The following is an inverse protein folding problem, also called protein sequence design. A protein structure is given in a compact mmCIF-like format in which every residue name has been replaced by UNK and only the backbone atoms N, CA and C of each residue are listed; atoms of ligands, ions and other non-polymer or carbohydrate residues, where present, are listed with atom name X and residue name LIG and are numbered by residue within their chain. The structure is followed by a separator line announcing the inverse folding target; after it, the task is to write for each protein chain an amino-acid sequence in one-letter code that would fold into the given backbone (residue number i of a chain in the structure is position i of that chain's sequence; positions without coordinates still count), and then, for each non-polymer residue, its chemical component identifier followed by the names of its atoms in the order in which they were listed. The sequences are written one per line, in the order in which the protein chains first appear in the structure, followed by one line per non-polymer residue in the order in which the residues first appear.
data_IF_253104535944
#
_entry.id   IF_253104535944
#
_cell.length_a   1.000
_cell.length_b   1.000
_cell.length_c   1.000
_cell.angle_alpha   90.00
_cell.angle_beta   90.00
_cell.angle_gamma   90.00
#
_symmetry.space_group_name_H-M   'P 1'
#
loop_
_entity.id
_entity.type
_entity.pdbx_description
1 polymer ?
#
# COMPACT_ATOMS: atom_id res chain seq x y z
N UNK A 1 -82.08 -29.36 -66.80
CA UNK A 1 -81.11 -29.72 -66.11
C UNK A 1 -79.85 -28.96 -66.37
N UNK A 2 -79.06 -29.03 -65.56
CA UNK A 2 -77.64 -28.13 -65.16
C UNK A 2 -77.62 -26.95 -65.08
N UNK A 3 -77.02 -26.52 -64.08
CA UNK A 3 -76.39 -25.32 -63.48
C UNK A 3 -75.45 -25.18 -64.35
N UNK A 4 -74.90 -24.33 -64.59
CA UNK A 4 -73.23 -24.36 -64.78
C UNK A 4 -72.97 -23.40 -63.83
N UNK A 5 -71.85 -24.65 -62.71
CA UNK A 5 -71.44 -23.23 -61.80
C UNK A 5 -70.22 -23.07 -62.76
N UNK A 6 -69.42 -21.47 -62.31
CA UNK A 6 -68.13 -21.17 -61.86
C UNK A 6 -67.49 -21.13 -62.98
N UNK A 7 -67.21 -20.73 -64.09
CA UNK A 7 -65.77 -20.14 -65.00
C UNK A 7 -65.37 -19.24 -64.05
N UNK A 8 -64.57 -19.11 -63.35
CA UNK A 8 -63.66 -17.80 -63.03
C UNK A 8 -62.74 -17.93 -63.68
N UNK A 9 -62.22 -17.21 -65.16
CA UNK A 9 -61.34 -16.58 -65.73
C UNK A 9 -60.72 -15.30 -65.07
N UNK A 10 -60.71 -15.16 -64.00
CA UNK A 10 -59.69 -14.56 -63.03
C UNK A 10 -58.99 -15.50 -61.95
N UNK A 11 -57.89 -15.78 -62.62
CA UNK A 11 -56.87 -16.44 -61.87
C UNK A 11 -56.05 -15.54 -60.85
N UNK A 12 -56.71 -15.02 -60.36
CA UNK A 12 -55.92 -13.45 -59.50
C UNK A 12 -55.51 -14.37 -58.41
N UNK A 13 -56.02 -15.14 -57.67
CA UNK A 13 -55.52 -15.47 -55.81
C UNK A 13 -54.06 -16.29 -55.95
N UNK A 14 -54.00 -16.48 -57.40
CA UNK A 14 -52.08 -17.07 -57.59
C UNK A 14 -51.19 -15.80 -57.07
N UNK A 15 -51.62 -14.98 -57.92
CA UNK A 15 -50.84 -13.68 -58.03
C UNK A 15 -51.18 -12.77 -56.82
N UNK A 16 -52.17 -12.63 -55.96
CA UNK A 16 -52.67 -12.14 -54.58
C UNK A 16 -51.37 -12.96 -53.74
N UNK A 17 -51.55 -14.22 -53.59
CA UNK A 17 -50.60 -15.22 -53.07
C UNK A 17 -49.47 -14.73 -52.39
N UNK A 18 -48.36 -14.69 -54.14
CA UNK A 18 -47.23 -14.50 -54.36
C UNK A 18 -46.80 -13.19 -53.88
N UNK A 19 -47.93 -11.88 -53.73
CA UNK A 19 -47.40 -10.57 -53.63
C UNK A 19 -47.73 -10.39 -51.89
N UNK A 20 -48.65 -10.99 -51.04
CA UNK A 20 -48.73 -11.34 -49.54
C UNK A 20 -47.44 -11.95 -49.37
N UNK A 21 -46.99 -13.40 -49.70
CA UNK A 21 -45.57 -14.03 -49.31
C UNK A 21 -44.39 -12.76 -49.73
N UNK A 22 -44.55 -12.17 -50.71
CA UNK A 22 -42.97 -11.17 -50.55
C UNK A 22 -43.39 -10.08 -49.99
N UNK A 23 -44.55 -9.60 -49.71
CA UNK A 23 -44.69 -8.36 -48.85
C UNK A 23 -44.38 -8.82 -47.29
N UNK A 24 -44.91 -9.72 -47.04
CA UNK A 24 -44.30 -10.43 -45.24
C UNK A 24 -43.07 -10.64 -45.58
N UNK A 25 -42.01 -11.81 -46.78
CA UNK A 25 -40.80 -11.81 -46.13
C UNK A 25 -40.12 -10.46 -46.23
N UNK A 26 -40.42 -9.94 -46.89
CA UNK A 26 -39.64 -7.98 -47.03
C UNK A 26 -39.75 -7.50 -45.60
N UNK A 27 -40.92 -7.65 -45.16
CA UNK A 27 -41.04 -6.97 -43.98
C UNK A 27 -40.61 -7.59 -42.93
N UNK A 28 -40.48 -9.28 -42.53
CA UNK A 28 -39.91 -9.86 -41.69
C UNK A 28 -37.82 -9.42 -42.01
N UNK A 29 -37.74 -9.48 -42.91
CA UNK A 29 -36.13 -9.06 -43.61
C UNK A 29 -36.00 -7.68 -42.76
N UNK A 30 -36.76 -6.79 -43.34
CA UNK A 30 -36.69 -5.11 -42.55
C UNK A 30 -36.99 -5.57 -41.28
N UNK A 31 -37.81 -6.43 -40.20
CA UNK A 31 -37.28 -6.23 -38.93
C UNK A 31 -36.37 -6.32 -38.14
N UNK A 32 -36.02 -8.16 -39.07
CA UNK A 32 -34.64 -9.05 -38.82
C UNK A 32 -33.08 -7.82 -38.94
N UNK A 33 -33.62 -6.89 -39.68
CA UNK A 33 -32.05 -6.51 -39.93
C UNK A 33 -31.55 -4.94 -38.83
N UNK A 34 -33.27 -4.45 -38.78
CA UNK A 34 -33.33 -3.47 -37.78
C UNK A 34 -32.82 -4.10 -36.45
N UNK A 35 -33.09 -4.85 -35.93
CA UNK A 35 -32.54 -5.40 -34.62
C UNK A 35 -31.05 -6.36 -34.50
N UNK A 36 -30.98 -6.80 -36.08
CA UNK A 36 -29.99 -7.56 -36.09
C UNK A 36 -28.30 -7.04 -36.46
N UNK A 37 -28.65 -6.48 -36.91
CA UNK A 37 -27.61 -5.20 -37.00
C UNK A 37 -26.48 -4.59 -36.04
N UNK A 38 -27.14 -3.83 -35.12
CA UNK A 38 -27.22 -3.05 -34.00
C UNK A 38 -26.32 -3.50 -33.05
N UNK A 39 -27.32 -5.35 -32.93
CA UNK A 39 -26.73 -6.35 -31.86
C UNK A 39 -25.34 -6.88 -32.10
N UNK A 40 -25.60 -6.90 -34.10
CA UNK A 40 -23.90 -8.06 -34.25
C UNK A 40 -22.67 -6.93 -33.93
N UNK A 41 -22.77 -5.49 -34.69
CA UNK A 41 -21.95 -4.58 -33.93
C UNK A 41 -21.29 -4.04 -32.78
N UNK A 42 -22.57 -4.63 -31.83
CA UNK A 42 -21.83 -4.14 -30.14
C UNK A 42 -20.92 -5.87 -29.75
N UNK A 43 -21.58 -6.61 -30.55
CA UNK A 43 -21.09 -8.23 -30.55
C UNK A 43 -19.63 -7.92 -31.03
N UNK A 44 -18.95 -7.32 -32.29
CA UNK A 44 -17.72 -7.04 -32.63
C UNK A 44 -16.69 -6.09 -32.10
N UNK A 45 -17.75 -5.11 -31.52
CA UNK A 45 -16.47 -3.97 -30.71
C UNK A 45 -16.42 -4.75 -29.48
N UNK A 46 -16.84 -5.44 -28.86
CA UNK A 46 -16.97 -6.02 -27.75
C UNK A 46 -15.26 -7.25 -27.72
N UNK A 47 -15.68 -8.21 -28.68
CA UNK A 47 -14.90 -9.10 -29.34
C UNK A 47 -13.42 -8.08 -29.78
N UNK A 48 -13.39 -7.18 -30.65
CA UNK A 48 -12.23 -6.27 -30.85
C UNK A 48 -11.95 -5.63 -28.73
N UNK A 49 -12.61 -5.17 -28.37
CA UNK A 49 -11.88 -4.91 -27.39
C UNK A 49 -10.87 -6.10 -26.46
N UNK A 50 -11.95 -7.47 -26.14
CA UNK A 50 -11.52 -8.54 -25.41
C UNK A 50 -9.94 -9.07 -26.24
N UNK A 51 -9.78 -8.76 -27.36
CA UNK A 51 -8.71 -9.59 -28.33
C UNK A 51 -7.36 -8.03 -27.67
N UNK A 52 -7.70 -6.88 -28.10
CA UNK A 52 -6.45 -6.15 -27.61
C UNK A 52 -6.60 -6.10 -26.32
N UNK A 53 -7.40 -6.49 -24.97
CA UNK A 53 -7.06 -6.80 -23.52
C UNK A 53 -5.49 -8.28 -23.47
N UNK A 54 -6.18 -9.08 -24.66
CA UNK A 54 -5.24 -10.12 -24.42
C UNK A 54 -4.01 -9.99 -25.34
N UNK A 55 -4.11 -9.06 -26.69
CA UNK A 55 -2.77 -8.46 -26.93
C UNK A 55 -2.05 -8.07 -25.72
N UNK A 56 -2.45 -6.89 -25.23
CA UNK A 56 -1.70 -5.81 -24.44
C UNK A 56 -1.55 -6.83 -22.86
N UNK A 57 -1.93 -7.89 -22.37
CA UNK A 57 -1.52 -8.49 -21.51
C UNK A 57 -0.02 -9.39 -22.29
N UNK A 58 -0.16 -9.73 -23.63
CA UNK A 58 1.04 -10.52 -23.95
C UNK A 58 2.27 -9.04 -23.79
N UNK A 59 2.10 -8.12 -24.52
CA UNK A 59 2.42 -6.86 -24.03
C UNK A 59 3.10 -6.49 -22.89
N UNK A 60 2.82 -6.72 -21.63
CA UNK A 60 3.12 -6.54 -20.37
C UNK A 60 4.10 -7.79 -20.00
N UNK A 61 3.94 -8.72 -20.47
CA UNK A 61 4.39 -10.03 -19.93
C UNK A 61 5.93 -9.87 -21.48
N UNK A 62 6.23 -9.40 -22.24
CA UNK A 62 7.66 -8.92 -23.10
C UNK A 62 8.12 -7.77 -22.45
N UNK A 63 6.97 -6.53 -21.92
CA UNK A 63 7.58 -5.48 -21.46
C UNK A 63 8.29 -5.88 -20.18
N UNK A 64 8.05 -6.62 -19.33
CA UNK A 64 8.85 -6.99 -18.25
C UNK A 64 10.07 -7.75 -18.27
N UNK A 65 9.76 -8.52 -19.27
CA UNK A 65 11.23 -9.46 -19.59
C UNK A 65 12.25 -8.44 -20.30
N UNK A 66 12.22 -6.99 -21.37
CA UNK A 66 12.79 -6.57 -21.61
C UNK A 66 13.03 -5.38 -20.40
N UNK A 67 12.71 -4.94 -19.59
CA UNK A 67 12.58 -3.94 -18.69
C UNK A 67 13.84 -4.71 -17.56
N UNK A 68 13.53 -5.87 -17.41
CA UNK A 68 14.02 -6.43 -16.12
C UNK A 68 15.46 -7.51 -16.71
N UNK A 69 15.38 -7.54 -18.05
CA UNK A 69 16.95 -8.22 -18.49
C UNK A 69 16.70 -9.55 -18.93
N UNK A 70 15.67 -10.33 -19.29
CA UNK A 70 15.83 -11.32 -19.59
C UNK A 70 15.95 -11.81 -21.15
N UNK A 71 15.77 -10.14 -21.74
CA UNK A 71 15.71 -10.19 -23.51
C UNK A 71 16.15 -9.02 -23.55
N UNK A 72 17.08 -8.28 -24.46
CA UNK A 72 17.44 -6.85 -24.89
C UNK A 72 16.22 -6.33 -26.03
N UNK A 73 15.87 -7.60 -26.63
CA UNK A 73 14.20 -6.77 -27.70
C UNK A 73 13.35 -7.72 -27.55
N UNK A 74 11.87 -7.40 -27.59
CA UNK A 74 10.78 -7.56 -28.20
C UNK A 74 10.40 -7.68 -29.00
N UNK A 75 9.45 -7.81 -30.12
CA UNK A 75 8.64 -7.93 -31.13
C UNK A 75 7.12 -8.05 -30.47
N UNK A 76 6.30 -7.45 -30.82
CA UNK A 76 5.05 -7.81 -30.37
C UNK A 76 3.87 -7.30 -32.08
N UNK A 77 2.90 -8.46 -31.76
CA UNK A 77 1.98 -7.86 -32.91
C UNK A 77 0.53 -7.40 -32.40
N UNK A 78 -0.27 -6.55 -32.78
CA UNK A 78 -1.19 -6.07 -32.43
C UNK A 78 -1.82 -5.81 -33.66
N UNK A 79 -3.33 -6.25 -33.45
CA UNK A 79 -4.52 -5.89 -34.53
C UNK A 79 -4.91 -4.93 -34.01
N UNK A 80 -4.89 -3.93 -34.61
CA UNK A 80 -5.69 -2.24 -34.98
C UNK A 80 -7.08 -2.46 -35.04
N UNK A 81 -7.49 -3.40 -35.63
CA UNK A 81 -9.26 -3.80 -35.90
C UNK A 81 -9.94 -2.45 -36.43
N UNK A 82 -9.55 -1.30 -36.56
CA UNK A 82 -10.04 0.22 -36.93
C UNK A 82 -10.12 1.19 -36.02
N UNK A 83 -8.77 0.93 -35.22
CA UNK A 83 -8.81 1.70 -33.86
C UNK A 83 -7.24 1.86 -34.20
N UNK A 84 -7.08 2.84 -32.87
CA UNK A 84 -6.17 3.55 -33.05
C UNK A 84 -4.80 3.50 -32.00
N UNK A 85 -3.19 2.97 -32.42
CA UNK A 85 -2.40 2.56 -31.54
C UNK A 85 -1.80 3.89 -31.11
N UNK A 86 -1.48 4.21 -29.90
CA UNK A 86 -0.50 5.27 -29.97
C UNK A 86 0.54 5.03 -28.73
N UNK A 87 1.40 5.73 -28.86
CA UNK A 87 2.72 5.24 -28.01
C UNK A 87 3.15 6.77 -27.63
N UNK A 88 2.93 7.47 -26.08
CA UNK A 88 2.76 8.50 -25.55
C UNK A 88 4.12 8.26 -24.20
N UNK A 89 5.49 8.07 -25.29
CA UNK A 89 6.37 8.49 -24.00
C UNK A 89 6.70 9.98 -24.57
N UNK A 90 6.23 10.87 -24.18
CA UNK A 90 7.29 12.58 -24.21
C UNK A 90 6.67 13.01 -22.93
N UNK A 91 7.61 14.32 -23.02
CA UNK A 91 7.04 15.34 -21.98
C UNK A 91 5.87 15.33 -21.44
N UNK A 92 4.89 16.35 -22.48
CA UNK A 92 3.82 16.34 -22.12
C UNK A 92 2.90 14.80 -21.69
N UNK A 93 2.86 13.83 -22.03
CA UNK A 93 2.42 12.53 -21.45
C UNK A 93 2.63 12.36 -20.24
N UNK A 94 4.38 12.47 -19.57
CA UNK A 94 4.73 12.24 -18.71
C UNK A 94 3.96 13.32 -17.05
N UNK A 95 3.57 14.52 -17.96
CA UNK A 95 3.02 15.49 -17.04
C UNK A 95 1.77 14.33 -16.26
N UNK A 96 1.41 14.27 -17.23
CA UNK A 96 0.01 13.27 -16.90
C UNK A 96 0.21 11.83 -16.57
N UNK A 97 1.33 11.41 -16.24
CA UNK A 97 1.49 9.94 -16.16
C UNK A 97 2.81 9.36 -15.40
N UNK A 98 2.52 9.70 -14.03
CA UNK A 98 3.62 10.12 -12.98
C UNK A 98 3.42 9.18 -11.36
N UNK A 99 4.49 8.70 -10.68
CA UNK A 99 4.37 7.98 -9.73
C UNK A 99 5.51 8.79 -8.79
N UNK A 100 4.72 9.81 -7.78
CA UNK A 100 5.59 9.73 -6.49
C UNK A 100 5.75 9.09 -5.55
N UNK A 101 6.54 8.58 -4.51
CA UNK A 101 6.92 8.26 -3.86
C UNK A 101 7.45 9.26 -2.75
N UNK A 102 6.53 9.43 -1.78
CA UNK A 102 6.39 10.58 -0.66
C UNK A 102 6.97 9.65 0.98
N UNK A 103 8.20 9.96 1.82
CA UNK A 103 8.40 9.90 2.38
C UNK A 103 7.74 10.57 3.89
N UNK A 104 7.04 10.15 5.05
CA UNK A 104 6.72 11.35 6.46
C UNK A 104 6.73 10.33 7.04
N UNK A 105 6.83 11.70 8.41
CA UNK A 105 7.03 11.45 9.87
C UNK A 105 5.27 11.68 10.37
N UNK A 106 5.07 11.15 11.49
CA UNK A 106 3.77 11.55 11.78
C UNK A 106 3.30 12.93 11.57
N UNK A 107 3.94 14.15 11.82
CA UNK A 107 3.91 15.61 11.81
C UNK A 107 3.79 15.63 10.14
N UNK A 108 4.51 15.20 9.61
CA UNK A 108 4.63 15.58 7.95
C UNK A 108 3.12 14.78 7.50
N UNK A 109 2.95 13.80 7.92
CA UNK A 109 1.75 12.92 7.62
C UNK A 109 0.60 14.26 7.93
N UNK A 110 0.44 14.62 9.04
CA UNK A 110 -0.73 15.26 9.56
C UNK A 110 -1.13 16.32 8.75
N UNK A 111 0.36 17.07 8.15
CA UNK A 111 0.34 18.11 7.43
C UNK A 111 -0.37 18.00 6.23
N UNK A 112 -0.15 17.09 5.48
CA UNK A 112 -0.60 16.63 4.12
C UNK A 112 -1.94 15.92 4.10
N UNK A 113 -2.21 15.36 5.39
CA UNK A 113 -4.06 14.74 5.46
C UNK A 113 -4.90 16.10 6.04
N UNK A 114 -4.23 17.29 6.66
CA UNK A 114 -5.64 17.82 7.12
C UNK A 114 -6.02 18.90 6.23
N UNK A 115 -5.88 18.64 4.80
CA UNK A 115 -6.71 19.52 3.83
C UNK A 115 -7.52 18.91 2.55
N UNK A 116 -7.49 17.29 3.02
CA UNK A 116 -7.20 16.10 2.14
C UNK A 116 -6.29 16.07 1.07
N UNK A 117 -6.08 14.61 0.89
CA UNK A 117 -5.01 14.46 -0.06
C UNK A 117 -5.20 14.96 -1.73
N UNK A 118 -4.33 15.55 -1.66
CA UNK A 118 -4.20 16.02 -3.34
C UNK A 118 -2.58 15.95 -4.50
N UNK A 119 -2.53 15.89 -5.55
CA UNK A 119 -1.57 15.92 -6.02
C UNK A 119 -0.81 17.07 -6.04
N UNK A 120 0.54 16.98 -5.51
CA UNK A 120 1.58 17.86 -4.92
C UNK A 120 1.62 18.65 -3.87
N UNK A 121 0.27 18.36 -3.21
CA UNK A 121 -0.03 18.76 -1.53
C UNK A 121 1.51 18.47 -0.55
N UNK A 122 2.18 17.89 -0.70
CA UNK A 122 3.31 17.73 -0.13
C UNK A 122 4.33 18.49 -0.27
N UNK A 123 4.31 19.15 -1.72
CA UNK A 123 5.68 20.10 -2.22
C UNK A 123 5.60 21.47 -1.30
N UNK A 124 4.61 21.82 -0.30
CA UNK A 124 4.35 23.11 0.36
C UNK A 124 5.73 22.56 1.72
N UNK A 125 5.45 21.48 2.20
CA UNK A 125 5.72 21.04 3.49
C UNK A 125 7.38 20.29 3.42
N UNK A 126 7.82 20.20 2.80
CA UNK A 126 9.85 20.11 1.82
C UNK A 126 9.50 18.37 2.60
N UNK A 127 8.51 17.67 2.35
CA UNK A 127 9.13 16.38 2.69
C UNK A 127 9.77 15.37 1.56
N UNK A 128 10.47 14.74 2.07
CA UNK A 128 11.72 14.14 1.08
C UNK A 128 10.91 13.17 -0.22
N UNK A 129 10.71 12.83 -1.31
CA UNK A 129 10.13 12.47 -2.00
C UNK A 129 10.65 12.10 -3.60
N UNK A 130 10.26 11.58 -4.40
CA UNK A 130 11.09 10.77 -5.70
C UNK A 130 10.18 10.27 -6.71
N UNK A 131 10.22 10.64 -7.41
CA UNK A 131 9.39 10.25 -8.71
C UNK A 131 9.78 10.14 -9.93
N UNK A 132 9.22 9.43 -10.90
CA UNK A 132 9.36 8.61 -12.00
C UNK A 132 7.98 8.84 -13.01
N UNK A 133 8.41 9.35 -13.68
CA UNK A 133 7.69 9.26 -15.38
C UNK A 133 7.13 7.88 -16.01
N UNK A 134 6.13 7.28 -16.31
CA UNK A 134 5.55 6.11 -16.63
C UNK A 134 5.72 6.16 -18.40
N UNK A 135 4.11 7.24 -18.74
CA UNK A 135 3.81 7.13 -20.08
C UNK A 135 3.09 6.16 -20.34
N UNK A 136 3.01 6.01 -21.36
CA UNK A 136 1.65 4.93 -22.22
C UNK A 136 1.80 3.91 -23.30
N UNK A 137 1.33 3.29 -23.43
CA UNK A 137 0.80 2.35 -24.54
C UNK A 137 -0.54 2.63 -24.99
N UNK A 138 -1.36 2.93 -25.81
CA UNK A 138 -2.99 2.65 -25.56
C UNK A 138 -3.34 2.71 -27.12
N UNK A 139 -4.26 1.32 -27.08
CA UNK A 139 -4.91 1.19 -28.03
C UNK A 139 -6.26 1.60 -27.94
N UNK A 140 -6.96 2.50 -28.72
CA UNK A 140 -7.96 3.74 -28.77
C UNK A 140 -8.91 2.82 -29.53
N UNK A 141 -10.39 2.80 -29.36
CA UNK A 141 -11.39 2.40 -30.09
C UNK A 141 -12.98 2.47 -29.78
N UNK A 142 -13.20 3.69 -30.28
CA UNK A 142 -14.25 4.82 -30.08
C UNK A 142 -13.79 5.64 -28.90
N UNK A 143 -14.74 5.56 -27.89
CA UNK A 143 -14.34 5.64 -26.34
C UNK A 143 -14.18 5.07 -25.52
N UNK A 144 -13.60 3.88 -26.21
CA UNK A 144 -13.22 2.82 -25.06
C UNK A 144 -11.14 2.54 -25.68
N UNK A 145 -10.49 2.65 -24.19
CA UNK A 145 -9.08 2.78 -24.34
C UNK A 145 -8.93 1.49 -23.50
N UNK A 146 -7.45 0.64 -24.24
CA UNK A 146 -7.06 -0.33 -23.63
C UNK A 146 -5.35 0.15 -23.03
N UNK A 147 -4.87 0.16 -22.17
CA UNK A 147 -3.79 1.05 -22.25
C UNK A 147 -2.65 -0.06 -21.45
N UNK A 148 -0.95 -0.14 -21.67
CA UNK A 148 -0.36 -0.38 -20.79
C UNK A 148 0.41 1.40 -20.25
N UNK A 149 0.38 0.55 -18.92
CA UNK A 149 1.00 2.22 -18.00
C UNK A 149 1.52 1.44 -16.67
N UNK A 150 2.75 2.21 -16.62
CA UNK A 150 3.51 1.72 -15.01
C UNK A 150 3.17 0.15 -14.63
N UNK A 151 3.74 -0.10 -15.91
CA UNK A 151 3.62 -2.07 -15.60
C UNK A 151 2.15 -2.76 -15.44
N UNK A 152 1.30 -2.27 -15.49
CA UNK A 152 0.21 -2.33 -15.17
C UNK A 152 -0.53 -2.32 -16.85
N UNK A 153 -1.84 -3.40 -17.16
CA UNK A 153 -2.73 -2.82 -18.15
C UNK A 153 -3.95 -2.67 -17.78
N UNK A 154 -4.91 -1.60 -18.49
CA UNK A 154 -5.76 -0.79 -17.82
C UNK A 154 -6.87 -0.64 -19.32
N UNK A 155 -8.06 -1.04 -18.94
CA UNK A 155 -9.16 -0.88 -19.98
C UNK A 155 -10.17 0.13 -19.40
N UNK A 156 -10.47 1.04 -19.75
CA UNK A 156 -10.97 2.44 -19.90
C UNK A 156 -12.62 2.15 -20.63
N UNK A 157 -13.43 2.31 -20.08
CA UNK A 157 -14.80 2.24 -20.58
C UNK A 157 -15.33 3.93 -20.57
N UNK A 158 -16.35 3.97 -21.78
CA UNK A 158 -16.84 5.09 -22.40
C UNK A 158 -17.62 5.67 -21.02
N UNK A 159 -17.95 5.07 -20.23
CA UNK A 159 -18.51 6.02 -18.87
C UNK A 159 -17.86 6.43 -17.64
N UNK A 160 -16.50 6.70 -18.44
CA UNK A 160 -14.83 7.38 -17.54
C UNK A 160 -14.17 5.75 -16.38
N UNK A 161 -15.26 4.95 -16.26
CA UNK A 161 -14.17 3.90 -15.14
C UNK A 161 -13.29 2.80 -16.22
N UNK A 162 -12.25 2.77 -14.97
CA UNK A 162 -11.21 1.59 -15.68
C UNK A 162 -11.75 0.66 -14.77
N UNK A 163 -10.53 -0.20 -15.47
CA UNK A 163 -10.42 -1.66 -14.49
C UNK A 163 -8.93 -2.24 -15.20
N UNK A 164 -8.50 -3.10 -14.14
CA UNK A 164 -7.56 -3.76 -14.35
C UNK A 164 -7.75 -5.07 -15.02
N UNK A 165 -6.91 -5.24 -16.20
CA UNK A 165 -6.79 -6.20 -16.95
C UNK A 165 -5.37 -7.07 -16.08
N UNK A 166 -4.42 -6.42 -16.46
CA UNK A 166 -3.21 -7.01 -15.87
C UNK A 166 -2.62 -6.53 -14.76
N UNK A 167 -2.28 -7.28 -13.54
CA UNK A 167 -1.74 -6.18 -12.24
C UNK A 167 -0.46 -5.53 -13.05
N UNK A 168 -0.17 -3.94 -12.30
CA UNK A 168 1.22 -3.73 -11.89
C UNK A 168 2.07 -4.92 -11.29
N UNK A 169 3.32 -4.55 -11.03
CA UNK A 169 4.29 -4.80 -10.89
C UNK A 169 4.68 -4.19 -9.17
N UNK A 170 3.87 -4.65 -8.38
CA UNK A 170 3.70 -3.86 -6.77
C UNK A 170 3.84 -4.98 -5.57
N UNK A 171 4.83 -5.62 -5.44
CA UNK A 171 4.84 -6.31 -4.43
C UNK A 171 5.18 -6.38 -2.76
N UNK A 172 4.02 -6.49 -2.10
CA UNK A 172 4.50 -6.29 -0.74
C UNK A 172 4.68 -7.68 -0.26
N UNK A 173 5.68 -8.05 0.74
CA UNK A 173 6.07 -9.38 0.96
C UNK A 173 5.48 -9.27 2.80
N UNK A 174 5.02 -8.52 3.03
CA UNK A 174 5.11 -8.23 4.83
C UNK A 174 6.09 -7.61 5.26
N UNK A 175 7.43 -7.23 4.47
CA UNK A 175 8.03 -6.47 5.63
C UNK A 175 9.06 -5.83 4.22
N UNK A 176 8.98 -5.92 2.96
CA UNK A 176 9.73 -4.84 1.76
C UNK A 176 8.37 -4.64 0.67
N UNK A 177 7.99 -3.58 0.31
CA UNK A 177 7.76 -3.14 -0.86
C UNK A 177 8.83 -2.89 -1.56
N UNK A 178 8.43 -3.60 -3.31
CA UNK A 178 8.97 -3.45 -4.28
C UNK A 178 8.29 -3.09 -5.34
N UNK A 179 8.81 -1.83 -5.66
CA UNK A 179 7.97 -1.28 -6.85
C UNK A 179 8.64 -0.80 -7.94
N UNK A 180 8.77 -1.56 -8.81
CA UNK A 180 9.60 -1.12 -10.24
C UNK A 180 8.57 -0.41 -11.14
N UNK A 181 9.06 0.69 -12.04
CA UNK A 181 8.04 1.64 -12.23
C UNK A 181 8.37 1.38 -13.99
N UNK A 182 7.71 1.01 -14.58
CA UNK A 182 8.32 0.81 -15.94
C UNK A 182 8.15 2.33 -17.11
N UNK A 183 8.37 2.37 -16.96
CA UNK A 183 8.63 3.72 -18.43
C UNK A 183 9.07 3.85 -19.53
N UNK A 184 8.24 4.01 -20.46
CA UNK A 184 7.97 3.64 -21.84
C UNK A 184 8.47 4.75 -22.35
N UNK A 185 9.21 5.14 -23.56
CA UNK A 185 10.39 6.13 -23.95
C UNK A 185 9.33 5.84 -25.74
N UNK A 186 8.97 6.84 -26.38
CA UNK A 186 8.62 7.04 -27.72
C UNK A 186 7.87 8.09 -27.82
N UNK A 187 7.32 8.03 -28.89
CA UNK A 187 6.09 8.79 -29.24
C UNK A 187 5.71 8.77 -31.22
N UNK A 188 4.47 7.56 -31.24
CA UNK A 188 4.15 7.23 -32.22
C UNK A 188 2.76 7.28 -32.22
N UNK A 189 1.96 7.00 -33.53
CA UNK A 189 0.52 6.99 -33.48
C UNK A 189 0.27 6.73 -35.26
N UNK A 190 -0.46 5.58 -34.68
CA UNK A 190 -0.81 4.84 -36.56
C UNK A 190 -2.55 4.00 -35.78
N UNK A 191 -3.29 4.61 -36.98
CA UNK A 191 -4.51 4.05 -37.58
C UNK A 191 -4.80 3.06 -38.45
N UNK A 192 -6.21 2.40 -38.17
CA UNK A 192 -5.57 1.47 -38.78
C UNK A 192 -7.04 -0.01 -38.45
N UNK A 193 -7.27 -0.92 -39.67
CA UNK A 193 -7.65 -2.49 -39.70
C UNK A 193 -6.42 -3.30 -39.60
N UNK A 194 -4.97 -2.88 -39.77
CA UNK A 194 -4.05 -4.02 -39.92
C UNK A 194 -3.75 -3.98 -39.04
N UNK A 195 -2.80 -5.45 -38.88
CA UNK A 195 -2.03 -5.66 -37.79
C UNK A 195 -0.51 -5.24 -38.16
N UNK A 196 0.02 -4.31 -37.07
CA UNK A 196 1.06 -3.23 -36.70
C UNK A 196 2.21 -4.35 -35.59
N UNK A 197 3.52 -3.81 -35.60
CA UNK A 197 4.12 -4.28 -34.60
C UNK A 197 4.79 -3.57 -33.92
N UNK A 198 4.94 -3.70 -32.63
CA UNK A 198 5.40 -3.41 -31.45
C UNK A 198 7.03 -3.02 -31.71
N UNK A 199 8.19 -2.49 -31.47
CA UNK A 199 9.35 -3.03 -31.47
C UNK A 199 10.06 -2.45 -29.87
N UNK A 200 10.25 -3.25 -28.73
CA UNK A 200 10.51 -3.07 -27.48
C UNK A 200 11.88 -3.18 -26.84
N UNK A 201 12.33 -1.91 -26.71
CA UNK A 201 13.87 -2.38 -26.47
C UNK A 201 14.36 -1.71 -24.81
N UNK A 202 15.54 -2.29 -24.19
CA UNK A 202 16.11 -1.92 -23.24
C UNK A 202 17.89 -1.83 -22.63
N UNK A 203 17.99 -0.76 -22.32
CA UNK A 203 19.38 -0.96 -21.98
C UNK A 203 19.74 -1.98 -20.61
N UNK A 204 18.86 -2.72 -20.74
CA UNK A 204 18.96 -3.94 -19.10
C UNK A 204 19.95 -2.55 -17.96
N UNK A 205 19.19 -1.73 -17.80
CA UNK A 205 19.82 -0.68 -16.16
C UNK A 205 19.33 0.01 -15.67
N UNK A 206 17.97 -0.73 -14.63
CA UNK A 206 17.48 0.05 -13.81
C UNK A 206 18.20 1.07 -12.94
N UNK A 207 17.38 2.66 -12.99
CA UNK A 207 17.79 3.27 -12.15
C UNK A 207 17.33 2.92 -10.94
N UNK A 208 17.86 3.00 -9.83
CA UNK A 208 17.76 2.81 -8.58
C UNK A 208 16.93 4.26 -7.68
N UNK A 209 16.06 4.37 -7.81
CA UNK A 209 15.24 5.80 -6.55
C UNK A 209 15.25 5.22 -5.46
N UNK A 210 15.18 3.88 -4.98
CA UNK A 210 15.00 3.69 -3.47
C UNK A 210 16.16 1.98 -3.31
N UNK A 211 16.95 1.87 -2.51
CA UNK A 211 17.38 2.97 -1.44
C UNK A 211 18.17 4.06 -2.33
N UNK A 212 18.83 4.79 -1.72
CA UNK A 212 19.63 5.85 -2.94
C UNK A 212 20.50 7.18 -1.55
N UNK A 213 21.84 6.41 -1.39
CA UNK A 213 22.51 6.91 -0.35
C UNK A 213 23.22 8.22 -0.64
N UNK A 214 23.47 8.59 -2.26
CA UNK A 214 23.61 9.97 -2.55
C UNK A 214 22.57 10.89 -1.98
N UNK A 215 21.20 10.35 -1.68
CA UNK A 215 20.28 11.27 -1.44
C UNK A 215 19.99 10.77 -0.41
N UNK A 216 20.74 10.58 1.37
CA UNK A 216 20.43 9.80 2.12
C UNK A 216 19.34 8.66 2.39
N UNK A 217 18.71 8.34 1.13
CA UNK A 217 17.98 7.67 1.63
C UNK A 217 18.35 6.12 1.27
N UNK A 218 17.96 4.93 2.79
CA UNK A 218 18.30 4.25 3.25
C UNK A 218 17.69 3.20 3.72
N UNK A 219 17.67 1.71 3.70
CA UNK A 219 16.72 1.10 4.41
C UNK A 219 17.75 0.19 5.45
N UNK A 220 17.57 0.61 6.63
CA UNK A 220 16.05 0.09 6.58
C UNK A 220 15.34 1.63 6.22
N UNK A 221 13.38 1.98 6.30
CA UNK A 221 12.86 3.06 6.32
C UNK A 221 13.22 4.09 7.74
N UNK A 222 13.65 4.82 7.34
CA UNK A 222 13.67 5.94 7.96
C UNK A 222 12.75 7.33 8.54
N UNK A 223 11.09 6.95 7.88
CA UNK A 223 10.25 7.36 8.38
C UNK A 223 8.47 6.55 8.98
N UNK A 224 7.59 7.25 8.92
CA UNK A 224 6.38 6.77 9.60
C UNK A 224 5.67 6.13 8.76
N UNK A 225 5.26 7.07 7.30
CA UNK A 225 4.91 6.61 6.51
C UNK A 225 5.37 6.63 4.93
N UNK A 226 4.72 5.84 3.97
CA UNK A 226 4.67 5.79 2.54
C UNK A 226 3.57 6.12 2.33
N UNK A 227 3.66 7.14 1.20
CA UNK A 227 2.64 7.74 0.45
C UNK A 227 3.02 7.67 -1.24
N UNK A 228 2.36 7.05 -1.85
CA UNK A 228 2.16 6.92 -3.12
C UNK A 228 1.26 7.54 -4.11
N UNK A 229 1.86 8.20 -4.97
CA UNK A 229 1.01 9.45 -5.62
C UNK A 229 1.02 9.21 -7.08
N UNK A 230 -0.22 8.50 -7.54
CA UNK A 230 -0.25 7.55 -8.91
C UNK A 230 -0.94 8.78 -10.31
N UNK A 231 -0.30 9.89 -10.61
CA UNK A 231 -0.90 10.54 -11.52
C UNK A 231 -1.60 9.78 -12.67
N UNK A 232 -2.75 9.60 -13.49
CA UNK A 232 -2.77 8.47 -14.13
C UNK A 232 -4.42 8.76 -14.93
N UNK A 233 -4.67 8.54 -16.31
CA UNK A 233 -5.94 8.78 -16.63
C UNK A 233 -6.88 7.18 -16.24
N UNK A 234 -6.00 6.52 -15.57
CA UNK A 234 -6.76 5.15 -15.24
C UNK A 234 -6.58 5.18 -14.10
N UNK A 235 -6.52 6.27 -12.64
CA UNK A 235 -6.16 6.24 -11.32
C UNK A 235 -7.21 5.52 -10.24
N UNK A 236 -8.13 5.53 -10.68
CA UNK A 236 -9.97 5.12 -10.41
C UNK A 236 -9.30 3.24 -10.19
N UNK A 237 -8.43 2.58 -11.64
CA UNK A 237 -7.89 0.84 -11.37
C UNK A 237 -7.03 1.13 -10.64
N UNK A 238 -6.07 2.12 -10.76
CA UNK A 238 -5.01 1.75 -9.29
C UNK A 238 -5.32 2.07 -8.01
N UNK A 239 -6.22 2.59 -7.56
CA UNK A 239 -6.83 2.47 -6.64
C UNK A 239 -7.10 1.77 -6.20
N UNK A 240 -8.33 1.06 -6.92
CA UNK A 240 -8.94 -0.10 -6.69
C UNK A 240 -7.92 -1.69 -6.64
N UNK A 241 -6.94 -1.38 -7.16
CA UNK A 241 -6.19 -2.58 -7.34
C UNK A 241 -5.38 -2.31 -6.16
N UNK A 242 -4.54 -1.19 -5.81
CA UNK A 242 -4.19 -1.00 -4.03
C UNK A 242 -5.25 -1.78 -3.08
N UNK A 243 -6.53 -1.15 -3.03
CA UNK A 243 -7.45 -1.89 -2.26
C UNK A 243 -7.58 -3.00 -2.22
N UNK A 244 -7.03 -4.39 -3.60
CA UNK A 244 -7.04 -5.29 -3.47
C UNK A 244 -6.23 -5.78 -2.73
N UNK A 245 -5.08 -5.21 -2.19
CA UNK A 245 -3.82 -5.79 -1.62
C UNK A 245 -4.08 -5.60 -0.24
N UNK A 246 -4.14 -6.70 0.51
CA UNK A 246 -4.46 -6.71 2.13
C UNK A 246 -3.95 -5.80 2.42
N UNK A 247 -3.14 -4.86 2.24
CA UNK A 247 -2.31 -3.97 3.49
C UNK A 247 -2.11 -2.42 3.31
N UNK A 248 -2.57 -2.19 1.86
CA UNK A 248 -2.44 -1.22 1.23
C UNK A 248 -4.06 -0.24 1.74
N UNK A 249 -4.19 1.10 1.63
CA UNK A 249 -4.92 1.83 1.74
C UNK A 249 -4.90 2.79 0.81
N UNK A 250 -5.90 2.86 -0.28
CA UNK A 250 -5.77 3.82 -1.42
C UNK A 250 -6.77 4.57 -1.73
N UNK A 251 -6.70 6.08 -2.08
CA UNK A 251 -7.67 7.13 -2.23
C UNK A 251 -7.81 7.64 -3.39
N UNK A 252 -8.68 8.35 -3.76
CA UNK A 252 -8.87 8.94 -4.99
C UNK A 252 -8.61 10.68 -5.34
N UNK A 253 -7.70 11.43 -5.70
CA UNK A 253 -8.21 12.90 -6.01
C UNK A 253 -8.99 12.74 -7.38
N UNK A 254 -9.76 13.09 -7.30
CA UNK A 254 -10.82 13.03 -8.84
C UNK A 254 -10.73 14.43 -9.34
N UNK A 255 -10.48 15.59 -9.64
CA UNK A 255 -10.01 16.81 -9.81
C UNK A 255 -8.71 16.73 -10.65
N UNK A 256 -7.21 15.93 -9.57
CA UNK A 256 -5.73 16.08 -10.42
C UNK A 256 -5.45 14.60 -11.43
N UNK A 257 -6.85 13.20 -11.36
CA UNK A 257 -6.57 12.28 -11.52
C UNK A 257 -5.86 11.18 -11.08
N UNK A 258 -6.09 11.21 -9.46
CA UNK A 258 -4.45 10.86 -9.29
C UNK A 258 -4.90 9.68 -8.08
N UNK A 259 -4.49 8.73 -8.03
CA UNK A 259 -4.48 7.57 -7.38
C UNK A 259 -3.81 7.77 -6.05
N UNK A 260 -3.86 7.12 -4.73
CA UNK A 260 -2.86 7.96 -3.56
C UNK A 260 -3.36 7.00 -2.75
N UNK A 261 -1.65 6.06 -2.58
CA UNK A 261 -1.63 4.46 -1.77
C UNK A 261 -0.89 4.88 -0.42
N UNK A 262 -1.09 4.57 0.66
CA UNK A 262 -0.50 4.82 1.70
C UNK A 262 -0.35 3.20 2.32
N UNK A 263 1.11 3.71 2.82
CA UNK A 263 1.63 2.62 4.43
C UNK A 263 2.05 2.96 5.07
N UNK A 264 1.84 1.69 6.07
CA UNK A 264 2.73 1.97 7.49
C UNK A 264 4.08 1.92 7.62
N UNK A 265 4.99 2.59 8.25
CA UNK A 265 6.60 1.86 8.51
C UNK A 265 6.52 2.07 9.75
N UNK A 266 6.79 0.70 10.09
CA UNK A 266 7.73 -0.39 11.30
C UNK A 266 9.03 -0.12 11.34
N UNK A 267 10.00 0.36 12.67
CA UNK A 267 11.34 0.18 12.65
C UNK A 267 11.85 -1.94 12.63
N UNK A 268 12.90 -1.58 12.10
CA UNK A 268 13.38 -2.99 11.85
C UNK A 268 13.55 -4.03 13.41
N UNK A 269 12.55 -5.17 12.95
CA UNK A 269 13.17 -5.95 14.55
C UNK A 269 14.61 -6.60 14.79
N UNK A 270 14.82 -7.15 16.04
CA UNK A 270 16.12 -7.61 16.21
C UNK A 270 16.99 -6.94 17.55
N UNK A 271 17.88 -6.81 17.61
CA UNK A 271 18.78 -5.64 18.39
C UNK A 271 19.63 -4.69 18.15
N UNK A 272 18.82 -3.33 17.78
CA UNK A 272 19.65 -2.11 17.66
C UNK A 272 19.72 -1.48 18.67
N UNK A 273 20.77 -0.05 18.13
CA UNK A 273 21.08 1.09 18.94
C UNK A 273 19.75 1.68 19.30
N UNK A 274 19.82 1.86 20.91
CA UNK A 274 18.73 2.49 21.57
C UNK A 274 18.57 4.22 21.09
N UNK A 275 17.50 4.26 20.18
CA UNK A 275 16.99 5.33 19.86
C UNK A 275 16.00 6.05 20.92
N UNK A 276 16.51 7.24 20.93
CA UNK A 276 15.23 8.74 21.38
C UNK A 276 14.92 9.34 20.68
N UNK A 277 13.58 9.62 19.85
CA UNK A 277 12.24 8.57 20.61
C UNK A 277 12.63 7.25 19.55
N UNK A 278 11.85 5.88 20.16
CA UNK A 278 11.76 4.60 19.03
C UNK A 278 10.58 4.08 19.02
N UNK A 279 10.34 3.30 17.68
CA UNK A 279 8.83 3.15 18.05
C UNK A 279 8.74 1.69 18.13
N UNK A 280 7.37 0.84 18.47
CA UNK A 280 7.06 -0.54 17.90
C UNK A 280 5.76 -0.08 17.10
N UNK A 281 5.74 -1.36 16.12
CA UNK A 281 5.32 -1.04 15.07
C UNK A 281 3.40 -1.89 15.54
N UNK A 282 2.58 -1.74 14.56
CA UNK A 282 1.01 -2.35 15.09
C UNK A 282 1.46 -3.77 15.34
N UNK A 283 1.02 -4.85 16.81
CA UNK A 283 0.91 -6.06 16.92
C UNK A 283 -0.25 -6.68 16.49
N UNK A 284 0.63 -7.93 15.82
CA UNK A 284 -0.95 -9.17 15.87
C UNK A 284 -1.35 -9.52 17.16
N UNK A 285 -2.77 -8.80 16.97
CA UNK A 285 -3.62 -9.09 18.43
C UNK A 285 -4.02 -10.43 18.31
N UNK A 286 -4.60 -10.99 17.08
CA UNK A 286 -4.52 -12.14 17.04
C UNK A 286 -4.39 -13.57 17.32
N UNK A 287 -2.39 -13.00 17.69
CA UNK A 287 -2.14 -14.02 18.46
C UNK A 287 -2.24 -13.87 20.15
N UNK A 288 -2.14 -14.59 21.03
CA UNK A 288 -2.44 -14.39 22.40
C UNK A 288 -0.90 -14.18 23.39
N UNK A 289 0.21 -14.39 22.27
CA UNK A 289 1.57 -13.83 22.57
C UNK A 289 2.03 -13.08 21.67
N UNK A 290 1.99 -12.30 21.19
CA UNK A 290 2.70 -11.54 19.96
C UNK A 290 4.15 -11.26 20.13
N UNK A 291 4.33 -10.39 21.33
CA UNK A 291 6.20 -10.19 21.42
C UNK A 291 6.71 -11.67 21.95
N UNK A 292 8.06 -11.47 21.58
CA UNK A 292 8.83 -12.44 21.29
C UNK A 292 10.14 -12.24 22.12
N UNK A 293 10.81 -10.69 22.12
CA UNK A 293 11.57 -10.55 22.72
C UNK A 293 11.51 -8.41 22.90
N UNK A 294 11.34 -7.83 24.31
CA UNK A 294 11.19 -6.64 24.68
C UNK A 294 12.38 -6.19 25.59
N UNK A 295 13.34 -6.08 25.00
CA UNK A 295 14.45 -5.81 26.50
C UNK A 295 15.42 -4.24 26.25
N UNK A 296 15.85 -3.94 27.05
CA UNK A 296 16.47 -2.66 27.37
C UNK A 296 18.12 -3.18 27.45
N UNK A 297 19.17 -3.06 26.95
CA UNK A 297 20.87 -3.07 27.21
C UNK A 297 21.02 -1.28 27.63
N UNK A 298 20.98 -0.74 29.09
CA UNK A 298 20.79 0.34 29.36
C UNK A 298 22.46 0.51 29.81
N UNK A 299 23.40 1.75 29.21
CA UNK A 299 24.53 2.10 29.66
C UNK A 299 24.72 3.05 30.26
N UNK A 300 25.16 3.87 31.27
CA UNK A 300 25.57 4.98 31.97
C UNK A 300 25.88 5.87 31.03
N UNK A 301 25.36 7.19 31.05
CA UNK A 301 26.42 8.43 30.59
C UNK A 301 27.22 9.08 30.95
N UNK A 302 27.62 8.87 32.18
CA UNK A 302 28.61 9.54 32.95
C UNK A 302 28.40 8.68 34.74
N UNK A 303 29.23 9.65 35.26
CA UNK A 303 30.17 9.09 36.60
C UNK A 303 29.02 8.83 38.11
N UNK A 304 27.54 9.76 37.15
CA UNK A 304 26.64 9.22 38.35
C UNK A 304 25.60 7.71 37.72
N UNK A 305 26.24 7.03 37.22
CA UNK A 305 25.60 6.10 37.01
C UNK A 305 24.47 5.81 36.62
N UNK A 306 23.72 4.78 36.78
CA UNK A 306 22.39 4.54 36.41
C UNK A 306 21.23 5.29 37.74
N UNK A 307 22.17 4.75 39.01
CA UNK A 307 21.83 6.09 40.10
C UNK A 307 20.81 6.89 39.60
N UNK A 308 20.61 7.58 38.62
CA UNK A 308 19.71 8.73 38.51
C UNK A 308 18.29 8.59 37.99
N UNK A 309 17.86 7.17 38.20
CA UNK A 309 16.53 6.78 37.54
C UNK A 309 15.63 6.78 38.73
N UNK A 310 15.15 7.64 38.82
CA UNK A 310 14.65 7.93 39.86
C UNK A 310 13.14 8.16 39.21
N UNK A 311 11.95 7.80 39.27
CA UNK A 311 10.68 7.30 38.62
C UNK A 311 11.12 7.94 36.95
N UNK A 312 12.12 6.97 36.52
CA UNK A 312 12.28 7.00 34.75
C UNK A 312 11.15 6.59 34.19
N UNK A 313 10.21 7.45 33.39
CA UNK A 313 9.38 6.85 32.34
C UNK A 313 9.88 6.36 31.30
N UNK A 314 9.06 5.46 30.76
CA UNK A 314 9.06 4.62 29.49
C UNK A 314 7.82 5.06 28.69
N UNK A 315 7.51 6.12 28.49
CA UNK A 315 6.16 6.39 27.76
C UNK A 315 5.64 6.55 26.32
N UNK A 316 4.48 5.55 26.16
CA UNK A 316 4.23 5.63 24.80
C UNK A 316 2.30 5.92 24.64
N UNK A 317 1.73 6.30 23.76
CA UNK A 317 1.01 7.00 23.84
C UNK A 317 0.20 7.08 21.87
N UNK A 318 -0.98 6.20 21.87
CA UNK A 318 -1.71 5.87 21.15
C UNK A 318 -3.16 6.58 20.62
N UNK A 319 -3.99 7.24 19.90
CA UNK A 319 -4.92 8.07 19.86
C UNK A 319 -5.23 8.13 21.36
N UNK A 320 -6.75 7.72 21.87
CA UNK A 320 -7.00 7.39 23.48
C UNK A 320 -6.09 7.00 24.58
N UNK A 321 -5.00 6.44 24.32
CA UNK A 321 -4.68 5.75 24.93
C UNK A 321 -3.14 5.55 25.37
N UNK A 322 -2.63 5.42 26.73
CA UNK A 322 -1.21 5.50 26.72
C UNK A 322 -0.81 4.61 27.81
N UNK A 323 0.49 3.98 27.68
CA UNK A 323 1.22 2.93 28.49
C UNK A 323 2.82 3.60 28.88
N UNK A 324 2.48 3.14 30.47
CA UNK A 324 4.18 4.18 30.80
C UNK A 324 4.55 2.70 31.91
N UNK A 325 5.80 2.66 31.68
CA UNK A 325 6.81 1.64 32.57
C UNK A 325 7.70 3.07 33.29
N UNK A 326 7.20 2.97 34.79
CA UNK A 326 8.03 3.79 35.45
C UNK A 326 9.35 2.70 36.34
N UNK A 327 10.39 3.21 35.91
CA UNK A 327 12.01 2.82 36.54
C UNK A 327 12.61 3.34 37.68
N UNK A 328 12.97 2.87 38.59
CA UNK A 328 13.73 3.21 39.81
C UNK A 328 14.84 2.25 40.10
N UNK A 329 16.04 3.02 39.99
CA UNK A 329 17.27 2.41 40.49
C UNK A 329 17.01 2.57 42.14
N UNK A 330 17.22 1.36 42.90
CA UNK A 330 17.79 1.42 44.17
C UNK A 330 18.49 -0.07 44.20
N UNK A 331 19.25 0.45 45.47
CA UNK A 331 20.32 -0.69 45.66
C UNK A 331 20.96 -1.34 44.34
N UNK A 332 21.42 -0.99 43.35
CA UNK A 332 22.25 -1.89 42.46
C UNK A 332 21.31 -2.44 41.22
N UNK A 333 19.94 -2.35 41.96
CA UNK A 333 18.24 -2.76 41.22
C UNK A 333 17.69 -2.40 40.31
N UNK A 334 17.64 -2.11 39.05
CA UNK A 334 16.29 -1.32 38.34
C UNK A 334 14.94 -1.60 38.81
N UNK A 335 14.03 -1.56 39.49
CA UNK A 335 12.71 -1.63 39.33
C UNK A 335 11.59 -1.27 38.52
N UNK A 336 10.78 -2.15 38.23
CA UNK A 336 9.40 -1.50 37.40
C UNK A 336 8.75 -1.26 38.75
N UNK A 337 8.48 0.34 38.86
CA UNK A 337 8.18 0.48 40.41
C UNK A 337 5.95 0.65 39.77
N UNK A 338 6.05 0.96 38.67
CA UNK A 338 4.63 1.23 38.20
C UNK A 338 4.60 0.58 37.08
N UNK A 339 3.79 -0.12 36.30
CA UNK A 339 3.32 -0.41 34.94
C UNK A 339 1.48 0.42 34.96
N UNK A 340 1.30 2.04 33.97
CA UNK A 340 -0.07 2.86 34.44
C UNK A 340 -0.45 2.60 32.49
N UNK A 341 -1.64 1.62 32.29
CA UNK A 341 -1.99 1.89 31.14
C UNK A 341 -3.12 2.84 31.29
N UNK A 342 -3.69 3.58 30.50
CA UNK A 342 -4.98 4.39 29.96
C UNK A 342 -5.98 4.49 29.07
N UNK A 343 -6.96 4.80 28.48
CA UNK A 343 -7.78 4.77 27.49
C UNK A 343 -8.63 5.43 27.71
N UNK A 344 -8.42 7.00 27.74
CA UNK A 344 -9.65 8.02 27.79
C UNK A 344 -11.07 7.70 26.62
N UNK A 345 -10.96 6.80 26.34
CA UNK A 345 -12.12 6.18 25.17
C UNK A 345 -13.40 5.72 25.91
N UNK A 346 -13.00 5.07 27.65
CA UNK A 346 -13.95 4.40 28.05
C UNK A 346 -14.64 5.52 29.10
N UNK A 347 -15.69 5.58 29.30
CA UNK A 347 -16.69 6.48 30.32
C UNK A 347 -16.42 5.81 31.80
N UNK A 348 -15.92 6.29 32.59
CA UNK A 348 -15.76 5.71 34.18
C UNK A 348 -14.21 5.69 34.52
N UNK A 349 -14.07 4.39 35.10
CA UNK A 349 -12.49 4.05 35.41
C UNK A 349 -11.70 3.84 34.26
N UNK A 350 -10.88 4.64 33.96
CA UNK A 350 -10.58 4.31 32.54
C UNK A 350 -8.83 4.11 32.66
N UNK A 351 -8.28 3.72 33.78
CA UNK A 351 -6.86 3.92 34.22
C UNK A 351 -6.97 2.22 35.02
N UNK A 352 -5.41 1.66 34.48
CA UNK A 352 -5.01 0.36 35.51
C UNK A 352 -3.43 0.28 35.45
N UNK A 353 -2.88 0.60 37.04
CA UNK A 353 -1.97 0.41 37.69
C UNK A 353 -1.70 -1.01 38.07
N UNK A 354 0.03 -1.54 38.09
CA UNK A 354 0.57 -2.47 38.59
C UNK A 354 1.80 -2.04 39.09
N UNK A 355 1.87 -2.48 40.19
CA UNK A 355 2.93 -2.22 41.05
C UNK A 355 3.86 -3.76 40.89
N UNK A 356 5.36 -3.81 40.36
CA UNK A 356 6.37 -4.14 40.71
C UNK A 356 7.11 -4.19 41.93
N UNK A 357 7.73 -5.41 42.37
CA UNK A 357 8.73 -5.84 43.63
C UNK A 357 9.92 -6.35 42.86
N UNK A 358 10.31 -6.30 42.30
CA UNK A 358 11.65 -7.18 41.66
C UNK A 358 12.46 -6.07 40.79
N UNK A 359 13.18 -6.46 40.78
CA UNK A 359 14.66 -5.30 40.20
C UNK A 359 15.58 -6.22 39.29
N UNK A 360 15.66 -5.69 38.29
CA UNK A 360 17.14 -5.99 37.32
C UNK A 360 18.23 -5.67 37.64
N UNK A 361 19.12 -6.41 37.90
CA UNK A 361 20.56 -6.46 38.26
C UNK A 361 21.34 -4.99 37.75
N UNK A 362 22.23 -3.78 38.16
CA UNK A 362 23.02 -3.20 37.61
C UNK A 362 24.08 -3.87 37.87
N UNK A 363 24.81 -3.70 37.07
CA UNK A 363 26.33 -4.72 36.94
C UNK A 363 27.45 -3.44 36.57
N UNK A 364 28.48 -3.59 36.80
CA UNK A 364 29.52 -2.76 36.77
C UNK A 364 29.87 -1.62 37.81
N UNK A 365 30.19 -0.52 37.49
CA UNK A 365 30.62 0.94 38.08
C UNK A 365 30.16 1.89 38.01
N UNK A 366 29.59 3.18 38.02
CA UNK A 366 29.28 4.16 37.47
C UNK A 366 29.24 4.33 36.18
N UNK A 367 30.08 4.99 35.35
CA UNK A 367 30.22 5.12 34.16
C UNK A 367 29.61 4.13 33.14
N UNK A 368 30.53 3.08 34.05
CA UNK A 368 30.19 1.70 33.05
C UNK A 368 29.23 0.98 33.66
N UNK A 369 28.32 1.43 34.32
CA UNK A 369 26.88 1.03 34.84
C UNK A 369 26.33 0.60 33.70
N UNK A 370 26.18 -1.08 33.73
CA UNK A 370 24.95 -1.53 32.64
C UNK A 370 23.93 -1.98 33.12
N UNK A 371 22.61 -1.93 32.70
CA UNK A 371 21.43 -2.72 32.88
C UNK A 371 20.53 -3.35 31.94
N UNK A 372 20.31 -5.04 32.10
CA UNK A 372 19.02 -5.55 31.00
C UNK A 372 18.16 -5.65 31.95
N UNK A 373 17.21 -4.78 30.76
CA UNK A 373 15.67 -4.93 31.73
C UNK A 373 15.12 -5.62 30.36
N UNK A 374 14.36 -6.86 30.92
CA UNK A 374 13.24 -7.75 30.23
C UNK A 374 11.76 -7.10 30.50
N UNK A 375 11.22 -6.39 29.29
CA UNK A 375 9.82 -6.13 29.68
C UNK A 375 8.91 -7.17 29.54
N UNK A 376 9.85 -8.78 28.81
CA UNK A 376 8.67 -9.74 28.82
C UNK A 376 9.41 -10.99 30.33
N UNK A 377 10.01 -10.64 31.31
CA UNK A 377 10.33 -11.47 32.12
C UNK A 377 9.08 -12.21 32.50
N UNK A 378 9.18 -13.37 33.25
CA UNK A 378 8.07 -14.76 33.44
C UNK A 378 8.28 -14.62 34.67
N UNK A 379 9.24 -14.36 35.39
CA UNK A 379 9.92 -14.41 37.02
C UNK A 379 9.49 -13.56 37.91
N UNK A 380 9.37 -12.19 37.31
CA UNK A 380 8.45 -10.83 37.83
C UNK A 380 7.10 -10.95 37.82
N UNK A 381 6.57 -10.81 39.36
CA UNK A 381 5.12 -10.91 39.46
C UNK A 381 5.02 -9.40 40.06
N UNK A 382 4.08 -8.88 39.22
CA UNK A 382 3.21 -7.49 39.55
C UNK A 382 1.99 -7.27 40.04
N UNK A 383 1.65 -6.97 40.98
CA UNK A 383 0.35 -6.72 41.86
C UNK A 383 -0.23 -5.98 41.39
N UNK A 384 -1.41 -5.51 40.93
CA UNK A 384 -2.49 -5.10 40.54
C UNK A 384 -3.33 -3.93 41.72
N UNK A 385 -3.22 -2.35 41.57
CA UNK A 385 -3.38 -1.97 42.44
C UNK A 385 -4.72 -1.28 42.97
N UNK A 386 -5.50 -1.23 41.70
CA UNK A 386 -7.21 -1.18 41.85
C UNK A 386 -8.14 -2.25 42.16
N UNK A 387 -9.55 -2.00 42.56
CA UNK A 387 -10.35 -3.06 43.04
C UNK A 387 -11.23 -3.58 41.75
N UNK A 388 -10.79 -2.82 41.03
CA UNK A 388 -11.87 -3.49 39.34
C UNK A 388 -10.87 -2.69 37.89
N UNK A 389 -10.50 -4.34 37.25
CA UNK A 389 -10.10 -4.24 35.95
C UNK A 389 -10.88 -3.89 34.80
N UNK A 390 -10.91 -2.49 33.98
CA UNK A 390 -11.86 -3.01 32.40
C UNK A 390 -11.09 -3.45 31.62
N UNK A 391 -10.01 -3.81 31.48
CA UNK A 391 -9.35 -4.61 30.50
C UNK A 391 -8.95 -5.97 30.62
N UNK A 392 -8.81 -5.91 32.12
CA UNK A 392 -9.13 -7.75 32.51
C UNK A 392 -10.21 -8.48 33.23
N UNK A 393 -10.66 -9.07 32.26
CA UNK A 393 -11.48 -10.28 33.12
C UNK A 393 -11.75 -10.88 34.38
N UNK A 394 -10.82 -11.29 35.00
CA UNK A 394 -10.75 -11.55 36.20
C UNK A 394 -9.37 -10.23 37.44
N UNK A 395 -10.04 -10.68 38.34
CA UNK A 395 -9.35 -9.96 39.76
C UNK A 395 -8.37 -10.76 40.12
N UNK A 396 -7.35 -11.14 38.98
CA UNK A 396 -6.29 -12.29 39.70
C UNK A 396 -5.49 -10.72 40.49
N UNK A 397 -4.87 -10.47 41.50
CA UNK A 397 -4.37 -9.12 41.83
C UNK A 397 -3.28 -9.40 41.72
N UNK A 398 -2.40 -10.37 41.05
CA UNK A 398 -1.18 -10.92 40.80
C UNK A 398 -0.93 -11.45 39.21
N UNK A 399 -0.20 -10.90 38.18
CA UNK A 399 0.22 -11.45 36.75
C UNK A 399 1.94 -11.77 36.69
N UNK A 400 2.31 -12.34 36.11
CA UNK A 400 3.66 -11.95 35.79
C UNK A 400 4.16 -10.23 34.67
N UNK A 401 5.16 -9.88 34.64
CA UNK A 401 5.51 -8.66 33.81
C UNK A 401 5.28 -9.38 32.58
N UNK A 402 5.45 -10.23 32.05
CA UNK A 402 4.99 -11.02 30.93
C UNK A 402 3.65 -11.22 30.10
N UNK A 403 3.00 -11.41 31.25
CA UNK A 403 1.01 -11.24 30.56
C UNK A 403 0.87 -10.09 30.59
N UNK A 404 1.21 -9.13 31.95
CA UNK A 404 0.59 -7.78 32.01
C UNK A 404 1.54 -6.35 30.77
N UNK A 405 2.37 -6.90 29.89
CA UNK A 405 2.87 -6.49 28.72
C UNK A 405 2.63 -7.15 27.92
N UNK A 406 2.47 -8.07 27.60
CA UNK A 406 2.05 -9.17 26.28
C UNK A 406 0.52 -8.21 26.01
N UNK A 407 -0.67 -8.09 27.41
CA UNK A 407 -1.80 -7.54 27.43
C UNK A 407 -1.49 -5.81 26.81
N UNK A 408 -1.10 -5.30 27.36
CA UNK A 408 -1.38 -3.98 27.11
C UNK A 408 -0.57 -3.18 25.97
N UNK A 409 0.36 -4.04 25.40
CA UNK A 409 1.30 -3.74 24.17
C UNK A 409 -0.29 -4.04 23.14
N UNK A 410 -0.68 -4.85 22.48
CA UNK A 410 -1.88 -5.27 21.93
C UNK A 410 -2.83 -4.31 22.26
N UNK A 411 -3.19 -3.60 23.00
CA UNK A 411 -4.72 -3.03 23.52
C UNK A 411 -3.92 -1.47 22.87
N UNK A 412 -2.49 -1.19 23.09
CA UNK A 412 -1.82 0.36 22.62
C UNK A 412 -1.52 0.63 21.57
N UNK A 413 -1.27 -0.48 20.78
CA UNK A 413 -1.19 -0.58 19.33
C UNK A 413 -2.68 -0.93 18.58
N UNK A 414 -3.66 -1.26 18.86
CA UNK A 414 -4.60 -1.50 18.37
C UNK A 414 -5.34 -0.24 17.29
N UNK A 415 -4.44 0.85 17.45
CA UNK A 415 -5.32 1.98 16.55
C UNK A 415 -3.53 2.06 15.90
N UNK A 416 -2.90 1.56 15.54
CA UNK A 416 -1.43 1.19 14.84
C UNK A 416 -0.10 1.63 15.38
N UNK A 417 1.19 1.97 14.81
CA UNK A 417 2.41 1.87 15.69
C UNK A 417 2.32 2.93 16.57
N UNK A 418 3.45 2.71 17.33
CA UNK A 418 2.99 3.76 19.01
C UNK A 418 4.79 3.96 19.03
N UNK A 419 4.90 5.38 19.27
CA UNK A 419 5.66 5.77 19.13
C UNK A 419 6.21 5.92 21.28
N UNK A 420 7.40 5.36 21.57
CA UNK A 420 7.92 5.95 23.34
C UNK A 420 8.81 6.45 22.79
N UNK A 421 8.96 6.84 24.38
CA UNK A 421 9.86 8.02 24.77
C UNK A 421 10.05 7.96 26.48
N UNK A 422 11.66 8.05 26.12
CA UNK A 422 12.21 7.71 27.72
C UNK A 422 12.00 9.40 28.13
N UNK A 423 11.50 9.43 29.43
CA UNK A 423 11.68 10.50 29.99
C UNK A 423 12.25 10.47 31.44
N UNK A 424 13.01 11.65 31.79
CA UNK A 424 13.14 11.96 33.38
C UNK A 424 12.64 12.76 33.99
N UNK A 425 12.75 12.26 35.50
CA UNK A 425 12.04 13.27 36.21
C UNK A 425 13.04 14.48 36.73
N UNK A 426 14.69 14.42 36.68
CA UNK A 426 15.77 15.34 37.09
C UNK A 426 16.31 15.85 36.08
N UNK A 427 17.14 16.50 36.38
CA UNK A 427 17.67 17.58 35.23
C UNK A 427 18.80 17.07 34.06
N UNK A 428 18.89 15.67 34.56
CA UNK A 428 19.93 15.57 33.69
C UNK A 428 19.60 13.83 32.96
N UNK A 429 19.62 12.90 31.67
CA UNK A 429 19.53 11.77 31.51
C UNK A 429 20.58 11.28 31.57
N UNK A 430 19.90 9.85 32.51
CA UNK A 430 21.16 8.84 32.64
C UNK A 430 21.91 8.18 32.21
N UNK A 431 21.24 7.90 30.80
CA UNK A 431 21.39 6.70 30.03
C UNK A 431 21.51 7.51 28.97
N UNK A 432 23.01 6.74 28.06
CA UNK A 432 24.10 7.03 27.07
C UNK A 432 23.49 6.17 26.01
N UNK A 433 22.34 6.87 25.06
CA UNK A 433 22.05 6.39 23.88
C UNK A 433 22.81 5.65 22.75
N UNK A 434 23.94 5.92 22.24
CA UNK A 434 24.82 5.52 21.77
C UNK A 434 25.60 4.38 22.41
N UNK A 435 25.61 4.24 23.38
CA UNK A 435 26.18 2.36 23.91
C UNK A 435 24.83 1.97 24.27
N UNK A 436 23.86 2.06 24.63
CA UNK A 436 22.50 1.34 24.83
C UNK A 436 21.74 0.78 23.47
N UNK A 437 21.16 -0.07 24.03
CA UNK A 437 20.45 -1.20 22.55
C UNK A 437 19.01 -1.62 23.32
N UNK A 438 18.56 -1.69 22.02
CA UNK A 438 16.81 -2.56 22.32
C UNK A 438 16.92 -3.42 21.28
N UNK A 439 16.00 -4.33 22.55
CA UNK A 439 15.79 -5.83 21.12
C UNK A 439 14.61 -5.75 21.23
N UNK A 440 13.75 -5.75 20.24
CA UNK A 440 12.77 -5.89 19.94
C UNK A 440 12.31 -7.09 18.95
N UNK A 441 11.43 -8.13 19.32
CA UNK A 441 10.77 -9.36 18.11
C UNK A 441 9.33 -9.52 18.56
N UNK A 442 8.53 -9.36 17.44
CA UNK A 442 7.24 -9.78 17.95
C UNK A 442 6.41 -9.95 16.48
N UNK A 443 5.16 -10.35 16.60
CA UNK A 443 4.17 -10.56 15.44
C UNK A 443 3.80 -9.46 15.39
N UNK A 444 4.21 -8.54 13.91
CA UNK A 444 3.65 -7.44 13.35
C UNK A 444 2.56 -8.09 12.79
N UNK A 445 0.88 -6.91 13.35
CA UNK A 445 0.21 -6.63 12.46
C UNK A 445 0.88 -6.77 11.22
N UNK A 446 -0.21 -7.23 10.11
CA UNK A 446 0.06 -7.35 8.90
C UNK A 446 -0.30 -6.20 7.86
N UNK A 447 0.61 -5.32 7.65
CA UNK A 447 0.60 -3.91 7.24
C UNK A 447 1.71 -3.25 7.36
N UNK A 448 3.10 -4.09 7.87
CA UNK A 448 3.81 -3.01 8.22
C UNK A 448 5.40 -2.84 7.38
N UNK A 449 5.89 -1.75 6.92
CA UNK A 449 6.75 -2.10 5.98
C UNK A 449 8.29 -1.78 6.74
N UNK A 450 9.08 -2.32 6.28
CA UNK A 450 10.03 -2.08 7.04
C UNK A 450 11.40 -1.42 5.71
N UNK A 451 11.26 -2.36 4.57
CA UNK A 451 12.22 -1.97 3.60
C UNK A 451 11.31 -1.46 2.57
N UNK A 452 11.63 -0.40 1.39
CA UNK A 452 11.80 -0.40 0.44
C UNK A 452 12.62 -0.47 -0.63
N UNK A 453 11.85 -0.67 -1.65
CA UNK A 453 12.77 -1.08 -2.72
C UNK A 453 12.19 -0.29 -4.61
N UNK A 454 12.86 1.02 -4.91
CA UNK A 454 12.04 1.06 -6.12
C UNK A 454 13.07 1.73 -7.03
N UNK A 455 12.57 1.17 -8.59
CA UNK A 455 13.31 1.31 -9.58
C UNK A 455 12.60 1.68 -10.58
N UNK A 456 13.17 2.73 -11.50
CA UNK A 456 12.67 3.50 -12.75
C UNK A 456 13.21 2.16 -14.16
N UNK A 457 12.62 1.73 -14.75
CA UNK A 457 13.06 0.42 -15.59
C UNK A 457 12.66 1.21 -16.86
N UNK A 458 13.58 1.58 -17.99
CA UNK A 458 13.23 2.45 -19.34
C UNK A 458 13.20 1.17 -20.06
N UNK A 459 12.49 1.54 -20.98
CA UNK A 459 11.55 0.77 -22.40
C UNK A 459 11.62 1.56 -23.42
N UNK A 460 12.60 1.84 -24.33
CA UNK A 460 12.00 2.22 -25.49
C UNK A 460 11.26 1.42 -26.33
N UNK A 461 9.77 2.04 -26.98
CA UNK A 461 8.57 1.71 -28.12
C UNK A 461 8.70 2.17 -29.27
N UNK A 462 8.64 1.41 -30.30
CA UNK A 462 8.36 1.75 -31.54
C UNK A 462 8.12 1.06 -32.64
N UNK A 463 6.71 1.57 -33.22
CA UNK A 463 5.46 1.13 -34.46
C UNK A 463 7.00 0.88 -35.56
N UNK A 464 6.96 -0.43 -35.85
CA UNK A 464 7.42 -1.06 -37.18
C UNK A 464 6.58 -1.44 -38.30
#
# INVERSE_FOLDING_TARGET
MKHRLLQSENAVSSVVGVIIIIGLTITSIGIILLYSVPAIGGLENSAKIHKSEQSFSVLDSRMSKVALGESPSQLIAISLMGGTLNINGNEDSYNNSQIVVVTANSSGYENITQNGYYWKGWEKYGLDNFSSSMGSIECLYQDHTVAYEGGGVWSKYPNGRSVMISPPEFHYNGQTLTLPIMKVNGYSSVSGSSDISISVTSSDTPKQLFPDRANNRTNPLEADKIIIFIKSEFYDAWADYANSQTYTRATTDIPNKTAIVELDVIPPMGKNVLAYPFKVGAIDDTQDYPMHNFSFELHAKGSQGLNSLNNYEVFASSGSRTLTFKLHEKSNEIKITSILYQDTSVDGDNEEEWEGKDGFPVIDKQSDEMALIDLLDDSFDMEYTKESAFTWNQTNSIQSLYNVTQHYMKLITEDGAVQFKMKTSGNSDPIDYGSSSIELNYDSRPESLIYLHVTENEVSAEIV
#
